data_IF_775111503003
#
_entry.id   IF_775111503003
#
_cell.length_a   1.000
_cell.length_b   1.000
_cell.length_c   1.000
_cell.angle_alpha   90.00
_cell.angle_beta   90.00
_cell.angle_gamma   90.00
#
_symmetry.space_group_name_H-M   'P 1'
#
loop_
_entity.id
_entity.type
_entity.pdbx_description
1 polymer ?
#
# COMPACT_ATOMS: atom_id res chain seq x y z
N UNK A 1 2.99 25.70 1.08
CA UNK A 1 3.25 25.08 1.74
C UNK A 1 3.94 23.93 0.90
N UNK A 2 5.67 23.65 1.11
CA UNK A 2 5.94 23.10 -0.14
C UNK A 2 5.68 20.71 1.11
N UNK A 3 5.22 20.19 0.26
CA UNK A 3 4.65 18.73 0.87
C UNK A 3 6.89 18.26 0.66
N UNK A 4 6.86 17.62 1.68
CA UNK A 4 8.70 16.53 1.60
C UNK A 4 8.14 15.61 0.88
N UNK A 5 8.81 14.68 0.37
CA UNK A 5 8.94 13.38 -0.03
C UNK A 5 8.31 12.68 0.38
N UNK A 6 8.29 12.22 1.79
CA UNK A 6 7.86 11.61 2.66
C UNK A 6 6.18 11.47 2.90
N UNK A 7 5.44 12.62 2.88
CA UNK A 7 4.39 12.88 3.06
C UNK A 7 3.71 13.14 1.28
N UNK A 8 4.22 13.33 0.28
CA UNK A 8 3.56 13.34 -0.53
C UNK A 8 3.67 11.35 -1.48
N UNK A 9 4.55 10.63 -1.27
CA UNK A 9 4.62 10.07 -1.43
C UNK A 9 3.18 8.90 -0.01
N UNK A 10 3.19 9.09 0.89
CA UNK A 10 2.15 9.19 1.96
C UNK A 10 0.74 9.35 1.35
N UNK A 11 0.63 10.61 0.72
CA UNK A 11 -0.70 10.90 -0.44
C UNK A 11 -0.82 10.53 -1.43
N UNK A 12 0.36 9.94 -1.89
CA UNK A 12 0.28 9.23 -3.39
C UNK A 12 -0.59 7.64 -3.28
N UNK A 13 0.01 7.42 -2.43
CA UNK A 13 -0.47 5.74 -1.78
C UNK A 13 -1.66 5.75 -1.61
N UNK A 14 -1.93 6.90 -0.64
CA UNK A 14 -3.14 6.50 0.09
C UNK A 14 -4.50 6.62 -1.60
N UNK A 15 -4.06 7.83 -2.04
CA UNK A 15 -4.82 8.35 -2.95
C UNK A 15 -5.23 7.05 -4.08
N UNK A 16 -4.11 6.46 -4.44
CA UNK A 16 -4.14 5.32 -5.23
C UNK A 16 -4.98 4.13 -5.11
N UNK A 17 -4.60 3.65 -3.41
CA UNK A 17 -5.50 2.52 -3.02
C UNK A 17 -7.09 2.92 -3.25
N UNK A 18 -7.21 3.97 -2.64
CA UNK A 18 -8.88 4.20 -2.87
C UNK A 18 -9.26 4.09 -4.06
N UNK A 19 -8.50 4.80 -5.22
CA UNK A 19 -8.89 4.62 -6.89
C UNK A 19 -8.91 3.62 -7.10
N UNK A 20 -8.15 2.22 -6.35
CA UNK A 20 -7.77 0.94 -6.89
C UNK A 20 -9.72 0.39 -6.57
N UNK A 21 -9.87 0.45 -5.18
CA UNK A 21 -11.15 0.70 -4.61
C UNK A 21 -12.16 1.01 -5.15
N UNK A 22 -12.46 2.28 -5.79
CA UNK A 22 -13.26 2.85 -6.58
C UNK A 22 -13.58 2.31 -7.75
N UNK A 23 -12.51 1.34 -8.35
CA UNK A 23 -12.83 0.80 -9.87
C UNK A 23 -13.02 -0.39 -9.66
N UNK A 24 -13.37 -1.14 -7.90
CA UNK A 24 -13.48 -2.10 -8.27
C UNK A 24 -12.50 -3.41 -7.84
N UNK A 25 -11.37 -2.86 -7.96
CA UNK A 25 -10.23 -3.88 -7.72
C UNK A 25 -10.12 -4.43 -6.13
N UNK A 26 -10.07 -6.05 -5.84
CA UNK A 26 -10.13 -6.61 -4.71
C UNK A 26 -8.76 -6.10 -4.13
N UNK A 27 -8.98 -4.99 -3.09
CA UNK A 27 -7.72 -4.66 -2.31
C UNK A 27 -7.14 -5.77 -1.46
N UNK A 28 -7.93 -7.09 -0.69
CA UNK A 28 -6.92 -7.71 -0.25
C UNK A 28 -6.03 -9.22 -0.97
N UNK A 29 -6.74 -9.40 -2.57
CA UNK A 29 -5.97 -10.12 -3.48
C UNK A 29 -4.60 -9.49 -3.43
N UNK A 30 -4.96 -7.94 -3.93
CA UNK A 30 -3.45 -6.89 -4.58
C UNK A 30 -2.61 -6.96 -3.14
N UNK A 31 -2.90 -6.92 -2.03
CA UNK A 31 -2.10 -6.91 -0.61
C UNK A 31 -1.50 -8.20 -0.22
N UNK A 32 -2.34 -9.41 -1.23
CA UNK A 32 -1.80 -10.66 -0.92
C UNK A 32 -0.52 -11.14 -1.91
N UNK A 33 -1.01 -10.54 -3.40
CA UNK A 33 -0.02 -10.66 -4.41
C UNK A 33 1.05 -9.76 -3.90
N UNK A 34 1.19 -8.56 -3.28
CA UNK A 34 2.35 -7.53 -2.75
C UNK A 34 3.15 -8.77 -1.68
N UNK A 35 2.59 -8.86 -1.14
CA UNK A 35 3.25 -10.35 0.05
C UNK A 35 3.69 -11.24 -0.41
N UNK A 36 3.41 -11.85 -0.88
CA UNK A 36 4.26 -12.61 -2.15
C UNK A 36 4.93 -12.08 -2.86
N UNK A 37 5.08 -11.38 -3.64
CA UNK A 37 6.91 -10.80 -4.35
C UNK A 37 7.05 -9.98 -3.62
N UNK A 38 7.16 -9.37 -2.68
CA UNK A 38 8.25 -8.82 -1.71
C UNK A 38 9.15 -9.68 -0.48
N UNK A 39 8.35 -10.43 -0.16
CA UNK A 39 8.98 -11.25 0.39
C UNK A 39 9.43 -12.90 -0.50
N UNK A 40 8.62 -13.48 -1.74
CA UNK A 40 8.86 -14.38 -2.61
C UNK A 40 10.42 -14.41 -3.05
N UNK A 41 10.73 -12.85 -3.31
CA UNK A 41 11.83 -12.58 -3.81
C UNK A 41 12.02 -12.45 -5.35
N UNK A 42 11.59 -11.07 -5.75
CA UNK A 42 12.39 -10.57 -7.27
C UNK A 42 12.01 -9.08 -7.62
N UNK A 43 11.75 -8.06 -6.12
CA UNK A 43 11.60 -6.75 -6.70
C UNK A 43 12.40 -6.00 -5.79
N UNK A 44 12.74 -6.17 -4.50
CA UNK A 44 13.72 -5.61 -3.63
C UNK A 44 14.60 -6.04 -2.98
N UNK A 45 16.06 -6.30 -3.41
CA UNK A 45 17.28 -6.35 -3.20
C UNK A 45 17.43 -5.31 -1.31
N UNK A 46 16.10 -5.04 -0.52
CA UNK A 46 15.99 -4.09 0.37
C UNK A 46 16.22 -5.73 2.09
N UNK A 47 16.63 -4.72 2.74
CA UNK A 47 16.66 -5.81 3.86
C UNK A 47 15.40 -5.72 4.89
N UNK A 48 14.95 -7.18 5.41
CA UNK A 48 14.08 -7.58 5.63
C UNK A 48 13.16 -6.85 7.05
N UNK A 49 13.73 -5.43 7.77
CA UNK A 49 13.03 -5.10 8.12
C UNK A 49 12.60 -3.70 7.47
N UNK A 50 12.88 -3.48 6.01
CA UNK A 50 11.98 -2.43 4.83
C UNK A 50 10.61 -3.12 4.05
N UNK A 51 10.95 -4.65 4.28
CA UNK A 51 9.67 -5.49 3.95
C UNK A 51 8.89 -5.39 4.44
N UNK A 52 9.07 -6.03 6.01
CA UNK A 52 7.93 -5.83 7.55
C UNK A 52 7.54 -4.55 7.31
N UNK A 53 8.17 -3.30 7.50
CA UNK A 53 7.69 -1.84 7.33
C UNK A 53 6.51 -2.02 6.12
N UNK A 54 6.77 -1.95 4.74
CA UNK A 54 6.31 -1.87 3.94
C UNK A 54 4.72 -2.89 3.72
N UNK A 55 4.83 -3.71 4.19
CA UNK A 55 3.51 -4.41 4.35
C UNK A 55 2.79 -3.87 5.38
N UNK A 56 3.21 -3.43 6.60
CA UNK A 56 2.37 -3.10 7.67
C UNK A 56 1.67 -1.94 6.88
N UNK A 57 2.48 -1.15 6.42
CA UNK A 57 1.93 0.27 6.06
C UNK A 57 1.10 -0.17 4.73
N UNK A 58 1.18 -0.82 3.45
CA UNK A 58 0.07 -1.57 2.84
C UNK A 58 -1.44 -1.64 2.99
N UNK A 59 -0.73 -2.63 4.51
CA UNK A 59 -2.46 -2.83 5.11
C UNK A 59 -2.68 -2.03 5.82
N UNK A 60 -2.43 -1.27 6.65
CA UNK A 60 -2.80 -0.04 7.16
C UNK A 60 -3.40 0.69 5.72
N UNK A 61 -2.93 0.91 5.03
CA UNK A 61 -4.11 1.59 3.71
C UNK A 61 -4.76 1.15 3.27
N UNK A 62 -5.17 0.26 3.21
CA UNK A 62 -5.91 -1.14 2.81
C UNK A 62 -6.92 -1.27 3.43
N UNK A 63 -6.39 -1.24 4.87
CA UNK A 63 -7.97 -1.04 5.80
C UNK A 63 -8.50 0.41 6.24
N UNK A 64 -7.51 1.35 5.88
CA UNK A 64 -8.26 2.75 5.86
C UNK A 64 -9.04 2.67 4.57
N UNK A 65 -8.86 2.19 3.48
CA UNK A 65 -9.92 2.56 2.03
C UNK A 65 -11.31 1.52 2.40
N UNK A 66 -10.90 0.06 2.96
CA UNK A 66 -12.02 -0.82 3.15
C UNK A 66 -12.92 -0.28 4.65
N UNK A 67 -11.98 0.68 5.48
CA UNK A 67 -13.23 1.01 6.52
C UNK A 67 -13.81 2.94 6.02
N UNK A 68 -13.18 2.93 5.36
CA UNK A 68 -13.94 4.42 4.58
C UNK A 68 -15.74 4.39 4.27
N UNK A 69 -16.41 4.66 5.02
CA UNK A 69 -18.35 4.58 3.69
C UNK A 69 -18.27 5.15 2.67
N UNK A 70 -17.18 6.07 2.25
CA UNK A 70 -17.18 7.15 1.56
C UNK A 70 -17.04 6.75 0.12
N UNK A 71 -16.04 5.09 0.19
CA UNK A 71 -15.53 4.48 -0.92
C UNK A 71 -16.27 3.51 -1.41
#
# INVERSE_FOLDING_TARGET
MQLNEDQLSNVTLSALINLLKLKGYDLEKIKEEYNNEIFGSLLTGTGPQFKTASKELLGKRVNEANSNPLL
#
